data_IF_849119073173
#
_entry.id   IF_849119073173
#
_cell.length_a   1.000
_cell.length_b   1.000
_cell.length_c   1.000
_cell.angle_alpha   90.00
_cell.angle_beta   90.00
_cell.angle_gamma   90.00
#
_symmetry.space_group_name_H-M   'P 1'
#
loop_
_entity.id
_entity.type
_entity.pdbx_description
1 polymer ?
#
# COMPACT_ATOMS: atom_id res chain seq x y z
N UNK A 1 8.29 20.11 4.54
CA UNK A 1 7.90 19.77 3.01
C UNK A 1 6.70 20.77 3.05
N UNK A 2 6.41 20.99 2.03
CA UNK A 2 5.02 21.62 1.21
C UNK A 2 3.88 20.39 1.67
N UNK A 3 2.98 20.48 2.17
CA UNK A 3 1.72 19.72 2.23
C UNK A 3 1.77 18.80 1.22
N UNK A 4 1.09 19.50 0.22
CA UNK A 4 1.25 19.13 -1.08
C UNK A 4 1.80 18.14 -1.66
N UNK A 5 2.75 18.11 -1.44
CA UNK A 5 4.12 17.63 -1.81
C UNK A 5 4.14 15.97 -1.12
N UNK A 6 3.81 16.07 0.03
CA UNK A 6 3.42 14.91 0.66
C UNK A 6 1.84 14.38 0.55
N UNK A 7 1.36 14.70 0.44
CA UNK A 7 -0.06 14.12 -0.35
C UNK A 7 0.18 13.63 -1.96
N UNK A 8 0.68 14.00 -2.24
CA UNK A 8 1.13 13.72 -3.61
C UNK A 8 1.61 11.99 -3.48
N UNK A 9 2.82 12.57 -2.66
CA UNK A 9 3.56 11.13 -3.00
C UNK A 9 2.93 9.65 -1.80
N UNK A 10 2.21 10.04 -0.71
CA UNK A 10 1.22 9.38 -0.54
C UNK A 10 0.08 8.60 -1.10
N UNK A 11 -0.52 9.89 -2.28
CA UNK A 11 -1.73 9.77 -3.10
C UNK A 11 -0.67 8.47 -4.15
N UNK A 12 0.54 8.62 -4.91
CA UNK A 12 1.03 7.91 -5.83
C UNK A 12 1.38 6.72 -5.43
N UNK A 13 1.98 6.86 -4.05
CA UNK A 13 2.25 5.30 -3.57
C UNK A 13 1.42 4.28 -3.08
N UNK A 14 0.09 5.03 -2.77
CA UNK A 14 -1.22 4.03 -2.83
C UNK A 14 -1.35 3.91 -4.23
N UNK A 15 -1.44 4.46 -5.18
CA UNK A 15 -2.24 4.05 -6.40
C UNK A 15 -0.56 3.15 -7.39
N UNK A 16 0.70 3.06 -6.61
CA UNK A 16 1.01 2.56 -7.41
C UNK A 16 0.68 0.78 -6.59
N UNK A 17 -0.10 0.53 -6.10
CA UNK A 17 -0.92 -0.96 -5.59
C UNK A 17 -1.85 -1.14 -6.83
N UNK A 18 -2.56 -0.41 -7.69
CA UNK A 18 -3.56 -0.81 -8.38
C UNK A 18 -2.61 -1.48 -9.54
N UNK A 19 -1.37 -1.47 -9.48
CA UNK A 19 -0.54 -2.34 -10.92
C UNK A 19 -0.70 -3.77 -10.16
N UNK A 20 -1.22 -4.07 -9.33
CA UNK A 20 -1.87 -5.85 -8.90
C UNK A 20 -2.97 -6.06 -9.57
N UNK A 21 -3.95 -4.90 -10.42
CA UNK A 21 -5.08 -5.17 -11.29
C UNK A 21 -4.98 -4.83 -12.59
N UNK A 22 -3.24 -4.04 -13.13
CA UNK A 22 -3.44 -4.06 -14.89
C UNK A 22 -2.85 -5.83 -14.85
N UNK A 23 -3.37 -5.93 -16.38
CA UNK A 23 -2.92 -6.81 -16.99
C UNK A 23 -1.27 -7.02 -17.14
N UNK A 24 -1.21 -8.76 -17.04
CA UNK A 24 0.05 -8.83 -17.21
C UNK A 24 0.88 -8.36 -18.16
N UNK A 25 2.16 -7.83 -18.24
CA UNK A 25 2.04 -7.81 -19.91
C UNK A 25 2.69 -9.32 -20.30
N UNK A 26 2.98 -9.45 -22.01
CA UNK A 26 3.58 -10.66 -22.45
C UNK A 26 4.86 -10.48 -21.64
N UNK A 27 5.26 -11.75 -21.37
CA UNK A 27 6.52 -12.64 -20.85
C UNK A 27 7.56 -12.12 -21.82
N UNK A 28 8.89 -10.99 -21.86
CA UNK A 28 9.99 -11.41 -22.67
C UNK A 28 10.84 -12.22 -22.23
N UNK A 29 11.49 -13.28 -23.61
CA UNK A 29 12.34 -14.07 -22.54
C UNK A 29 13.41 -14.13 -21.88
N UNK A 30 13.86 -12.56 -21.58
CA UNK A 30 15.02 -12.32 -21.23
C UNK A 30 14.10 -11.34 -19.80
N UNK A 31 13.40 -10.94 -19.89
CA UNK A 31 12.71 -10.05 -19.01
C UNK A 31 12.65 -10.40 -17.73
N UNK A 32 12.61 -9.69 -16.53
CA UNK A 32 12.40 -10.22 -15.40
C UNK A 32 10.88 -10.24 -15.03
N UNK A 33 10.65 -11.45 -14.25
CA UNK A 33 9.16 -11.27 -14.29
C UNK A 33 7.99 -10.12 -13.48
N UNK A 34 7.31 -10.21 -13.87
CA UNK A 34 6.08 -9.18 -13.33
C UNK A 34 5.92 -9.20 -12.07
N UNK A 35 6.18 -8.07 -10.83
CA UNK A 35 6.05 -8.57 -9.48
C UNK A 35 4.83 -7.99 -9.11
N UNK A 36 3.61 -7.79 -9.46
CA UNK A 36 2.51 -7.15 -9.42
C UNK A 36 1.15 -8.20 -9.78
N UNK A 37 1.08 -9.53 -8.85
CA UNK A 37 0.68 -10.77 -9.45
C UNK A 37 0.02 -11.20 -7.80
N UNK A 38 -1.51 -11.67 -8.21
CA UNK A 38 -1.27 -12.09 -7.22
C UNK A 38 -1.50 -14.16 -6.58
N UNK A 39 -0.87 -14.72 -8.12
CA UNK A 39 -0.73 -15.82 -8.32
C UNK A 39 0.67 -16.73 -7.64
N UNK A 40 1.16 -15.44 -7.07
CA UNK A 40 2.74 -16.20 -6.65
C UNK A 40 2.73 -15.93 -5.39
N UNK A 41 1.93 -16.05 -4.32
CA UNK A 41 1.86 -16.10 -3.08
C UNK A 41 2.25 -17.50 -2.74
N UNK A 42 3.58 -17.40 -2.00
CA UNK A 42 4.44 -18.61 -1.51
C UNK A 42 3.72 -18.97 -0.05
N UNK A 43 3.47 -17.76 0.62
CA UNK A 43 2.67 -18.06 2.01
C UNK A 43 1.00 -18.46 1.68
N UNK A 44 0.94 -18.27 1.07
CA UNK A 44 -0.79 -19.09 0.93
C UNK A 44 -1.23 -20.12 0.58
N UNK A 45 0.02 -20.16 -0.86
CA UNK A 45 -0.34 -21.50 -1.21
C UNK A 45 0.44 -23.20 -0.59
N UNK A 46 1.42 -22.41 0.41
CA UNK A 46 2.03 -23.77 1.39
C UNK A 46 0.84 -24.22 2.61
N UNK A 47 -0.37 -23.46 2.59
CA UNK A 47 -1.64 -23.78 3.33
C UNK A 47 -2.81 -24.03 2.69
N UNK A 48 -2.77 -24.36 1.36
CA UNK A 48 -4.02 -25.00 0.86
C UNK A 48 -5.04 -23.71 0.19
N UNK A 49 -4.56 -22.93 0.13
CA UNK A 49 -5.78 -21.81 -0.11
C UNK A 49 -6.56 -21.42 -1.51
N UNK A 50 -7.21 -22.48 -1.64
CA UNK A 50 -8.31 -21.82 -3.17
C UNK A 50 -7.27 -20.91 -4.05
N UNK A 51 -7.05 -20.91 -4.92
CA UNK A 51 -6.27 -19.61 -5.96
C UNK A 51 -7.92 -18.82 -5.57
N UNK A 52 -9.20 -18.91 -5.81
CA UNK A 52 -9.91 -17.75 -6.34
C UNK A 52 -9.86 -17.08 -4.82
N UNK A 53 -9.96 -17.24 -3.47
CA UNK A 53 -9.58 -16.90 -2.18
C UNK A 53 -8.50 -15.85 -1.83
N UNK A 54 -7.80 -16.50 -2.72
CA UNK A 54 -6.40 -15.29 -2.80
C UNK A 54 -6.51 -14.19 -3.41
N UNK A 55 -6.82 -14.60 -4.56
CA UNK A 55 -7.20 -13.55 -5.83
C UNK A 55 -8.35 -12.39 -4.94
N UNK A 56 -8.87 -12.83 -3.88
CA UNK A 56 -10.16 -11.88 -3.01
C UNK A 56 -9.91 -11.41 -2.12
N UNK A 57 -8.66 -11.84 -1.37
CA UNK A 57 -8.03 -11.17 -0.57
C UNK A 57 -6.78 -10.16 -1.01
N UNK A 58 -6.43 -10.10 -2.05
CA UNK A 58 -5.59 -10.09 -2.89
C UNK A 58 -5.84 -8.63 -3.37
N UNK A 59 -6.94 -8.51 -4.30
CA UNK A 59 -8.31 -7.63 -4.23
C UNK A 59 -8.76 -6.55 -3.31
N UNK A 60 -9.44 -7.33 -2.07
CA UNK A 60 -9.70 -6.37 -1.08
C UNK A 60 -8.99 -5.72 -0.37
N UNK A 61 -7.14 -6.20 -0.14
CA UNK A 61 -6.47 -5.51 0.53
C UNK A 61 -5.96 -4.47 -0.59
N UNK A 62 -5.46 -4.33 -2.07
CA UNK A 62 -5.67 -3.40 -2.60
C UNK A 62 -6.55 -2.35 -2.70
N UNK A 63 -7.74 -2.15 -2.77
CA UNK A 63 -8.53 -1.85 -2.81
C UNK A 63 -8.46 -0.99 -1.27
N UNK A 64 -8.36 -1.61 -0.07
CA UNK A 64 -8.04 -0.76 0.95
C UNK A 64 -7.25 -0.21 1.44
N UNK A 65 -5.92 0.09 0.91
CA UNK A 65 -4.73 0.41 0.85
C UNK A 65 -4.93 1.63 0.23
N UNK A 66 -5.25 0.95 -1.18
CA UNK A 66 -5.67 2.52 -2.22
C UNK A 66 -6.66 3.99 -1.98
N UNK A 67 -7.67 2.72 -0.73
CA UNK A 67 -8.68 4.24 -0.55
C UNK A 67 -8.11 4.84 0.97
N UNK A 68 -7.53 3.95 1.70
CA UNK A 68 -7.00 4.71 3.10
C UNK A 68 -5.65 5.54 2.82
N UNK A 69 -4.67 5.42 1.87
CA UNK A 69 -3.94 6.12 1.14
C UNK A 69 -4.46 7.36 0.32
N UNK A 70 -5.42 7.11 -0.20
CA UNK A 70 -6.05 8.25 -0.60
C UNK A 70 -6.74 9.69 0.15
N UNK A 71 -7.65 8.69 1.15
CA UNK A 71 -7.82 9.41 2.36
C UNK A 71 -6.92 10.54 2.89
N UNK A 72 -5.28 9.60 3.20
CA UNK A 72 -4.37 9.92 4.20
C UNK A 72 -3.89 11.61 3.56
N UNK A 73 -3.66 11.45 1.90
CA UNK A 73 -3.55 11.89 1.21
C UNK A 73 -4.04 13.40 1.22
N UNK A 74 -5.75 13.41 1.38
CA UNK A 74 -6.96 14.43 1.59
C UNK A 74 -6.75 14.83 2.51
N UNK A 75 -6.30 14.18 3.88
CA UNK A 75 -6.17 14.93 5.19
C UNK A 75 -4.79 15.63 5.18
N UNK A 76 -3.52 14.99 4.49
CA UNK A 76 -2.29 15.97 4.67
C UNK A 76 -2.56 17.29 3.77
N UNK A 77 -3.57 17.10 2.68
CA UNK A 77 -3.65 18.29 1.65
C UNK A 77 -5.27 19.26 2.37
N UNK A 78 -5.11 18.81 3.58
CA UNK A 78 -6.48 19.70 4.08
C UNK A 78 -7.59 19.93 3.51
N UNK A 79 -8.44 18.24 2.54
CA UNK A 79 -9.27 18.70 2.05
C UNK A 79 -10.90 17.90 2.95
N UNK A 80 -10.14 16.98 3.90
CA UNK A 80 -10.57 16.49 5.00
C UNK A 80 -9.98 16.91 6.37
N UNK A 81 -10.17 16.24 7.48
CA UNK A 81 -10.23 16.32 8.86
C UNK A 81 -8.49 15.96 8.85
N UNK A 82 -7.78 16.88 9.08
CA UNK A 82 -6.01 16.26 9.39
C UNK A 82 -6.10 15.22 10.72
N UNK A 83 -7.12 15.20 12.05
CA UNK A 83 -7.07 14.48 12.56
C UNK A 83 -7.20 13.37 12.32
N UNK A 84 -7.50 12.76 11.28
CA UNK A 84 -7.61 11.14 10.52
C UNK A 84 -6.78 11.28 9.92
N UNK A 85 -5.43 11.77 9.87
CA UNK A 85 -4.14 11.23 8.96
C UNK A 85 -4.01 10.30 10.02
N UNK A 86 -3.51 10.33 11.06
CA UNK A 86 -2.71 8.85 11.73
C UNK A 86 -3.75 7.50 11.38
N UNK A 87 -4.92 7.11 11.71
CA UNK A 87 -5.61 6.31 11.57
C UNK A 87 -5.75 5.91 10.38
N UNK A 88 -5.82 5.97 9.14
CA UNK A 88 -6.11 6.07 8.07
C UNK A 88 -4.50 5.63 7.18
N UNK A 89 -3.61 6.09 7.66
CA UNK A 89 -2.11 6.13 7.36
C UNK A 89 -1.85 4.88 8.29
N UNK A 90 -2.54 4.81 9.40
CA UNK A 90 -1.94 3.54 9.77
C UNK A 90 -2.70 2.08 9.50
N UNK A 91 -4.25 2.22 8.54
CA UNK A 91 -5.00 1.19 7.96
C UNK A 91 -4.29 0.82 6.38
N UNK A 92 -4.01 1.80 5.90
CA UNK A 92 -3.45 1.88 4.68
C UNK A 92 -1.86 1.42 4.63
N UNK A 93 -0.86 1.88 5.55
CA UNK A 93 0.04 1.32 5.15
C UNK A 93 0.25 -0.31 5.95
N UNK A 94 -0.60 -0.47 6.87
CA UNK A 94 -0.80 -1.11 7.72
C UNK A 94 -1.45 -2.72 6.28
N UNK A 95 -2.51 -2.59 6.03
CA UNK A 95 -3.12 -3.56 4.73
C UNK A 95 -1.58 -3.82 3.60
N UNK A 96 -1.28 -2.37 3.56
CA UNK A 96 -0.10 -2.52 2.55
C UNK A 96 1.02 -3.54 2.50
N UNK A 97 1.30 -3.15 3.70
CA UNK A 97 2.84 -4.31 4.27
C UNK A 97 1.78 -5.94 4.06
N UNK A 98 0.91 -6.25 4.86
CA UNK A 98 -0.06 -7.32 5.23
C UNK A 98 -0.07 -7.68 3.15
N UNK A 99 -0.12 -7.15 2.37
CA UNK A 99 -0.52 -7.41 1.17
C UNK A 99 0.94 -7.95 0.63
N UNK A 100 1.89 -7.17 0.92
CA UNK A 100 3.50 -7.03 -0.03
C UNK A 100 3.99 -8.19 0.73
N UNK A 101 3.91 -8.73 2.19
CA UNK A 101 3.79 -9.80 2.31
C UNK A 101 3.32 -10.99 1.92
N UNK A 102 2.15 -11.20 1.77
CA UNK A 102 1.35 -12.01 1.05
C UNK A 102 2.12 -12.49 -0.37
N UNK A 103 2.10 -11.17 -1.02
CA UNK A 103 2.37 -11.12 -2.62
C UNK A 103 4.08 -10.93 -2.56
N UNK A 104 4.91 -11.16 -2.00
CA UNK A 104 6.15 -11.01 -1.72
C UNK A 104 6.90 -11.11 -2.74
N UNK A 105 7.42 -9.70 -3.98
CA UNK A 105 8.35 -9.91 -4.81
C UNK A 105 9.84 -8.76 -4.05
N UNK A 106 11.09 -9.24 -4.71
CA UNK A 106 11.94 -8.34 -4.13
C UNK A 106 11.92 -6.57 -4.55
N UNK A 107 11.80 -6.40 -5.59
CA UNK A 107 11.17 -5.38 -6.26
C UNK A 107 9.75 -4.33 -5.32
N UNK A 108 9.22 -5.13 -4.51
CA UNK A 108 8.55 -4.65 -3.57
C UNK A 108 8.63 -3.96 -2.24
N UNK A 109 10.35 -4.34 -1.78
CA UNK A 109 10.88 -4.15 -0.75
C UNK A 109 10.84 -2.71 -0.79
N UNK A 110 10.94 -1.56 -1.57
CA UNK A 110 10.82 -0.22 -1.32
C UNK A 110 9.67 0.01 -0.83
N UNK A 111 8.61 -0.23 -1.27
CA UNK A 111 7.33 -0.17 -0.79
C UNK A 111 6.83 -0.39 0.33
N UNK A 112 7.14 -1.58 1.20
CA UNK A 112 8.00 -1.72 2.48
C UNK A 112 8.63 -0.81 2.89
N UNK A 113 9.48 -0.67 3.02
CA UNK A 113 10.21 0.59 3.37
C UNK A 113 9.26 1.74 3.76
N UNK A 114 8.94 2.41 2.47
CA UNK A 114 7.76 3.90 2.50
C UNK A 114 6.76 3.41 3.25
N UNK A 115 6.00 2.12 3.38
CA UNK A 115 5.20 2.08 4.94
C UNK A 115 5.43 1.83 6.11
N UNK A 116 6.68 1.38 6.12
CA UNK A 116 6.97 1.72 7.77
C UNK A 116 7.32 2.83 8.13
N UNK A 117 7.66 3.72 6.85
CA UNK A 117 8.11 5.13 6.97
C UNK A 117 6.82 5.93 7.47
N UNK A 118 5.76 5.86 6.90
CA UNK A 118 4.44 5.97 7.12
C UNK A 118 4.02 5.57 8.18
N UNK A 119 4.02 4.60 8.80
CA UNK A 119 3.51 3.95 10.18
C UNK A 119 4.55 5.22 11.56
N UNK A 120 5.58 5.17 10.90
CA UNK A 120 6.20 5.45 12.13
C UNK A 120 6.35 7.24 12.27
N UNK A 121 5.63 7.92 11.28
CA UNK A 121 5.12 8.97 11.14
C UNK A 121 3.69 9.46 11.20
N UNK A 122 2.93 8.24 11.40
CA UNK A 122 1.53 8.00 12.06
C UNK A 122 1.77 8.34 13.33
N UNK A 123 2.61 7.19 14.04
CA UNK A 123 2.68 7.00 15.34
C UNK A 123 3.12 8.32 15.97
N UNK A 124 4.56 8.79 15.64
CA UNK A 124 4.95 10.31 16.05
C UNK A 124 3.80 11.57 16.08
N UNK A 125 2.90 11.80 14.56
CA UNK A 125 2.48 12.65 15.44
C UNK A 125 0.96 12.55 16.22
N UNK A 126 0.64 10.96 16.37
CA UNK A 126 -0.32 10.81 17.33
C UNK A 126 0.14 11.25 18.89
N UNK A 127 1.48 10.86 19.62
CA UNK A 127 2.03 11.11 20.48
C UNK A 127 2.33 12.46 20.59
N UNK A 128 2.41 13.22 19.71
CA UNK A 128 3.09 14.73 19.76
C UNK A 128 1.94 15.43 19.85
N UNK A 129 0.83 15.21 19.55
CA UNK A 129 -0.60 15.83 19.22
C UNK A 129 -0.33 16.96 17.94
N UNK A 130 0.93 17.18 17.28
CA UNK A 130 1.26 17.72 16.38
C UNK A 130 0.27 16.87 14.99
N UNK A 131 -0.59 18.25 14.67
CA UNK A 131 -1.16 17.56 13.27
C UNK A 131 -0.26 17.70 12.39
N UNK A 132 0.55 16.93 10.85
CA UNK A 132 1.33 17.45 9.70
C UNK A 132 0.55 18.26 9.61
N UNK A 133 1.70 19.57 9.32
CA UNK A 133 1.20 20.59 8.56
C UNK A 133 1.67 20.69 7.26
#
# INVERSE_FOLDING_TARGET
MPPLIVAAFVFIHGAIHLSFLAPRPPATADGPPWPFTFDQSRVVVRFGVRPGVIRLVGLALTAVTFAALTFAAMSVAGLIPTQLWPPVVALGAGTSIAMLALFFHPWLVLGVVIDVGLLTAAFLVDRSGLVPL
#
